data_IF_317727012404
#
_entry.id   IF_317727012404
#
_cell.length_a   1.000
_cell.length_b   1.000
_cell.length_c   1.000
_cell.angle_alpha   90.00
_cell.angle_beta   90.00
_cell.angle_gamma   90.00
#
_symmetry.space_group_name_H-M   'P 1'
#
loop_
_entity.id
_entity.type
_entity.pdbx_description
1 polymer ?
#
# COMPACT_ATOMS: atom_id res chain seq x y z
N UNK A 1 6.32 4.66 -0.24
CA UNK A 1 5.42 3.60 -0.68
C UNK A 1 5.24 2.49 0.10
N UNK A 2 3.93 2.26 0.32
CA UNK A 2 3.62 1.51 1.03
C UNK A 2 2.80 1.84 2.34
N UNK A 3 2.78 3.22 2.62
CA UNK A 3 2.60 4.34 3.34
C UNK A 3 1.33 5.10 3.13
N UNK A 4 0.76 5.15 1.94
CA UNK A 4 -0.21 5.58 1.27
C UNK A 4 -1.69 5.46 2.37
N UNK A 5 -2.05 4.09 2.99
CA UNK A 5 -2.81 4.40 3.91
C UNK A 5 -2.77 5.23 4.94
N UNK A 6 -1.89 5.53 5.30
CA UNK A 6 -1.70 7.03 6.23
C UNK A 6 -2.37 8.40 5.70
N UNK A 7 -1.72 8.41 4.25
CA UNK A 7 -2.20 9.86 3.61
C UNK A 7 -2.87 10.09 2.57
N UNK A 8 -3.69 9.39 2.08
CA UNK A 8 -4.87 9.23 1.39
C UNK A 8 -6.06 8.49 1.25
N UNK A 9 -7.14 8.83 0.48
CA UNK A 9 -8.15 8.42 -0.07
C UNK A 9 -8.62 9.10 -1.27
N UNK A 10 -8.95 8.09 -2.35
CA UNK A 10 -9.45 8.56 -3.51
C UNK A 10 -11.00 8.85 -3.42
N UNK A 11 -11.50 9.73 -3.96
CA UNK A 11 -12.99 9.91 -4.28
C UNK A 11 -13.24 9.79 -5.52
N UNK A 12 -14.03 9.08 -6.71
CA UNK A 12 -14.35 9.11 -7.83
C UNK A 12 -14.92 10.06 -8.11
N UNK A 13 -15.30 9.70 -9.96
CA UNK A 13 -16.18 11.35 -10.57
C UNK A 13 -17.44 10.92 -9.66
N UNK A 14 -18.23 9.46 -9.62
CA UNK A 14 -19.58 9.37 -9.07
C UNK A 14 -19.60 9.38 -7.04
N UNK A 15 -18.49 9.71 -7.03
CA UNK A 15 -18.79 9.64 -5.45
C UNK A 15 -17.86 8.75 -4.47
N UNK A 16 -17.84 7.54 -5.84
CA UNK A 16 -17.12 6.70 -4.77
C UNK A 16 -15.61 6.72 -4.12
N UNK A 17 -15.64 5.96 -2.97
CA UNK A 17 -14.39 6.37 -2.12
C UNK A 17 -14.01 5.06 -1.98
N UNK A 18 -12.00 5.49 -2.26
CA UNK A 18 -11.31 4.10 -2.45
C UNK A 18 -10.18 4.48 -1.67
N UNK A 19 -9.29 3.34 -1.40
CA UNK A 19 -8.18 3.59 -1.03
C UNK A 19 -6.97 4.92 -1.93
N UNK A 20 -7.21 4.73 -3.22
CA UNK A 20 -6.45 5.15 -4.42
C UNK A 20 -7.38 4.55 -5.52
N UNK A 21 -6.92 5.39 -6.70
CA UNK A 21 -7.24 5.38 -8.18
C UNK A 21 -7.38 3.96 -8.57
N UNK A 22 -6.37 3.09 -8.02
CA UNK A 22 -5.94 2.25 -9.07
C UNK A 22 -7.20 1.15 -8.56
N UNK A 23 -7.39 1.17 -7.24
CA UNK A 23 -8.27 0.29 -6.30
C UNK A 23 -9.78 0.44 -6.66
N UNK A 24 -10.00 2.05 -6.97
CA UNK A 24 -11.38 2.35 -7.32
C UNK A 24 -11.54 1.60 -8.69
N UNK A 25 -11.05 2.08 -9.77
CA UNK A 25 -11.26 1.61 -11.22
C UNK A 25 -11.23 0.46 -11.07
N UNK A 26 -10.41 -0.71 -10.34
CA UNK A 26 -10.27 -2.15 -10.27
C UNK A 26 -11.01 -2.27 -9.29
N UNK A 27 -12.35 -1.58 -9.13
CA UNK A 27 -13.10 -2.37 -8.25
C UNK A 27 -12.98 -2.96 -6.80
N UNK A 28 -11.40 -3.02 -6.45
CA UNK A 28 -10.74 -4.31 -5.77
C UNK A 28 -11.72 -3.53 -4.16
N UNK A 29 -11.47 -2.39 -4.03
CA UNK A 29 -12.15 -2.01 -2.42
C UNK A 29 -12.74 -0.57 -2.55
N UNK A 30 -13.97 -0.71 -1.72
CA UNK A 30 -14.99 0.42 -1.81
C UNK A 30 -15.15 0.45 -0.59
N UNK A 31 -14.83 1.86 0.06
CA UNK A 31 -15.25 2.78 1.11
C UNK A 31 -16.61 3.50 1.48
N UNK A 32 -17.10 3.24 0.43
CA UNK A 32 -18.92 3.69 -0.12
C UNK A 32 -18.67 4.66 -0.89
N UNK A 33 -19.55 5.51 -0.57
CA UNK A 33 -20.21 7.38 -1.35
C UNK A 33 -20.02 7.71 -0.61
N UNK A 34 -19.64 9.18 -0.86
CA UNK A 34 -19.76 10.50 -0.30
C UNK A 34 -20.63 10.88 0.06
N UNK A 35 -21.74 10.65 -0.75
CA UNK A 35 -23.53 10.89 -1.13
C UNK A 35 -24.25 10.49 0.22
N UNK A 36 -23.83 9.25 0.81
CA UNK A 36 -24.40 8.18 1.66
C UNK A 36 -23.71 8.38 2.92
N UNK A 37 -22.51 8.44 2.75
CA UNK A 37 -21.29 8.46 4.11
C UNK A 37 -20.23 9.69 4.54
N UNK A 38 -20.65 10.72 5.21
CA UNK A 38 -19.45 11.32 5.52
C UNK A 38 -18.23 10.86 5.25
N UNK A 39 -17.01 11.98 4.71
CA UNK A 39 -15.43 11.89 4.74
C UNK A 39 -15.26 11.02 6.03
N UNK A 40 -15.39 11.61 7.46
CA UNK A 40 -14.78 11.16 8.68
C UNK A 40 -15.59 9.61 8.88
N UNK A 41 -16.39 9.07 8.53
CA UNK A 41 -16.77 7.92 8.24
C UNK A 41 -16.01 6.91 7.29
N UNK A 42 -15.83 7.17 6.56
CA UNK A 42 -14.82 6.68 5.41
C UNK A 42 -13.51 6.35 6.04
N UNK A 43 -13.07 7.27 6.26
CA UNK A 43 -11.42 7.60 6.82
C UNK A 43 -11.84 6.71 7.88
N UNK A 44 -12.72 6.15 8.94
CA UNK A 44 -12.61 5.42 9.74
C UNK A 44 -12.85 3.95 9.38
N UNK A 45 -12.96 3.93 8.01
CA UNK A 45 -13.76 2.35 7.67
C UNK A 45 -13.10 1.20 8.19
N UNK A 46 -13.28 0.40 8.52
CA UNK A 46 -12.69 -1.00 8.45
C UNK A 46 -12.06 -1.02 7.79
N UNK A 47 -11.84 -1.62 6.30
CA UNK A 47 -11.14 -1.95 5.47
C UNK A 47 -10.26 -0.67 4.93
N UNK A 48 -9.87 0.49 5.76
CA UNK A 48 -8.94 1.32 5.11
C UNK A 48 -7.97 0.63 6.76
N UNK A 49 -8.64 0.12 7.80
CA UNK A 49 -7.32 0.01 8.56
C UNK A 49 -7.20 -1.04 8.49
N UNK A 50 -7.12 -1.64 7.77
CA UNK A 50 -6.51 -3.48 7.17
C UNK A 50 -5.17 -3.16 6.62
N UNK A 51 -5.17 -1.70 5.73
CA UNK A 51 -4.07 -1.31 5.19
C UNK A 51 -3.32 -0.85 6.27
N UNK A 52 -3.66 0.05 7.17
CA UNK A 52 -2.44 0.35 8.15
C UNK A 52 -2.05 -0.52 8.95
N UNK A 53 -2.69 -1.46 9.47
CA UNK A 53 -2.46 -2.68 9.92
C UNK A 53 -1.58 -3.90 9.12
N UNK A 54 -1.66 -3.84 8.05
CA UNK A 54 -0.38 -4.52 7.34
C UNK A 54 0.87 -3.41 7.40
N UNK A 55 0.77 -3.03 7.64
CA UNK A 55 2.71 -2.42 7.82
C UNK A 55 3.40 -3.06 9.16
N UNK A 56 1.99 -2.88 10.00
CA UNK A 56 2.88 -4.29 11.41
C UNK A 56 2.80 -5.61 10.97
N UNK A 57 1.70 -6.20 10.28
CA UNK A 57 2.00 -7.80 9.78
C UNK A 57 3.03 -7.98 8.92
N UNK A 58 3.52 -6.99 8.02
CA UNK A 58 5.10 -7.20 7.01
C UNK A 58 5.88 -6.99 8.15
N UNK A 59 6.13 -6.21 8.60
CA UNK A 59 6.96 -5.58 9.86
C UNK A 59 7.71 -6.48 10.97
N UNK A 60 6.76 -7.71 10.87
CA UNK A 60 6.70 -8.80 12.02
C UNK A 60 6.91 -10.12 11.31
N UNK A 61 6.81 -10.10 9.79
CA UNK A 61 6.27 -11.22 8.83
C UNK A 61 7.66 -11.05 7.80
N UNK A 62 6.70 -11.03 6.77
CA UNK A 62 7.77 -11.32 5.41
C UNK A 62 8.49 -10.18 5.21
N UNK A 63 8.69 -8.98 6.38
CA UNK A 63 9.76 -7.81 6.10
C UNK A 63 10.46 -7.65 6.95
N UNK A 64 10.65 -8.51 7.56
CA UNK A 64 11.22 -8.75 9.08
C UNK A 64 12.71 -8.71 8.83
N UNK A 65 13.59 -7.85 9.13
CA UNK A 65 14.70 -7.35 9.41
C UNK A 65 15.29 -6.91 7.72
N UNK A 66 14.73 -6.70 6.87
CA UNK A 66 14.71 -6.25 5.29
C UNK A 66 15.71 -5.26 5.39
N UNK A 67 16.40 -4.49 5.14
CA UNK A 67 17.26 -3.14 5.54
C UNK A 67 16.75 -2.35 4.29
N UNK A 68 15.66 -2.57 3.61
CA UNK A 68 14.92 -1.86 2.60
C UNK A 68 13.60 -1.31 2.97
N UNK A 69 13.46 -1.28 3.91
CA UNK A 69 12.32 -1.41 4.54
C UNK A 69 11.20 -0.26 4.53
N UNK A 70 12.50 0.79 5.06
CA UNK A 70 12.11 2.76 5.17
C UNK A 70 11.96 2.86 4.09
N UNK A 71 12.49 2.28 2.77
CA UNK A 71 11.94 2.69 1.48
C UNK A 71 10.64 2.05 1.00
N UNK A 72 10.50 1.12 1.32
CA UNK A 72 9.82 -0.25 0.61
C UNK A 72 8.20 -0.44 1.26
N UNK A 73 8.49 -0.56 2.69
CA UNK A 73 7.08 -0.75 3.73
C UNK A 73 6.25 -1.50 2.59
N UNK A 74 6.92 -2.71 2.29
CA UNK A 74 6.48 -4.16 1.71
C UNK A 74 5.81 -4.12 0.27
N UNK A 75 5.72 -2.55 -0.25
CA UNK A 75 5.54 -2.20 -1.31
C UNK A 75 3.73 -1.75 -1.58
N UNK A 76 3.06 -1.96 -2.69
CA UNK A 76 1.99 -1.25 -2.90
C UNK A 76 0.80 -2.95 -2.27
N UNK A 77 -0.17 -2.43 -1.55
CA UNK A 77 -1.20 -3.59 -1.07
C UNK A 77 -1.58 -4.05 -1.80
N UNK A 78 -1.75 -3.21 -3.37
CA UNK A 78 -2.69 -3.68 -4.68
C UNK A 78 -1.70 -4.93 -5.37
N UNK A 79 -0.55 -4.27 -5.47
CA UNK A 79 0.44 -5.66 -6.23
C UNK A 79 0.54 -6.67 -5.56
N UNK A 80 0.61 -6.65 -4.02
CA UNK A 80 0.37 -8.07 -2.97
C UNK A 80 -1.17 -8.41 -3.60
N UNK A 81 -2.19 -8.01 -3.89
CA UNK A 81 -3.56 -8.83 -4.00
C UNK A 81 -3.33 -9.71 -5.50
N UNK A 82 -2.99 -8.69 -6.20
CA UNK A 82 -3.06 -9.31 -7.47
C UNK A 82 -2.24 -10.61 -7.68
N UNK A 83 -1.07 -11.09 -7.06
CA UNK A 83 -0.33 -11.84 -6.52
C UNK A 83 -1.44 -13.01 -5.91
N UNK A 84 -1.23 -12.86 -4.35
CA UNK A 84 -1.87 -13.61 -3.28
C UNK A 84 -3.07 -13.50 -3.28
N UNK A 85 -3.94 -12.41 -3.85
CA UNK A 85 -5.60 -12.40 -3.27
C UNK A 85 -5.55 -12.10 -1.68
N UNK A 86 -4.25 -11.33 -1.39
CA UNK A 86 -4.08 -11.09 0.08
C UNK A 86 -3.41 -9.90 0.09
N UNK A 87 -3.96 -8.73 0.31
CA UNK A 87 -3.03 -7.15 1.12
C UNK A 87 -1.82 -7.63 1.84
N UNK A 88 -2.08 -8.55 2.74
CA UNK A 88 -1.09 -8.82 3.87
C UNK A 88 0.35 -9.80 3.41
N UNK A 89 0.62 -9.25 2.15
CA UNK A 89 1.82 -9.86 1.84
C UNK A 89 2.92 -9.02 1.25
N UNK A 90 4.26 -9.05 1.03
CA UNK A 90 4.89 -7.93 0.30
C UNK A 90 4.62 -8.12 -1.03
N UNK A 91 5.21 -7.10 -1.82
CA UNK A 91 4.54 -6.83 -3.07
C UNK A 91 5.44 -7.89 -4.05
N UNK A 92 4.67 -8.27 -5.38
CA UNK A 92 5.11 -9.43 -6.18
C UNK A 92 6.63 -8.35 -7.08
N UNK A 93 6.55 -7.30 -6.50
CA UNK A 93 7.83 -6.35 -7.17
C UNK A 93 8.83 -6.65 -6.05
N UNK A 94 9.26 -6.86 -5.10
CA UNK A 94 9.96 -7.53 -4.40
C UNK A 94 11.50 -7.26 -4.62
N UNK A 95 11.65 -8.33 -5.50
CA UNK A 95 13.20 -8.87 -6.02
C UNK A 95 13.85 -8.08 -6.59
N UNK A 96 12.41 -7.16 -7.65
CA UNK A 96 13.03 -6.32 -8.26
C UNK A 96 13.37 -4.86 -7.67
N UNK A 97 12.71 -4.68 -6.98
CA UNK A 97 13.16 -3.67 -5.91
C UNK A 97 14.50 -3.31 -5.29
N UNK A 98 14.29 -4.58 -4.84
CA UNK A 98 15.64 -4.89 -3.87
C UNK A 98 16.83 -4.64 -5.22
N UNK A 99 16.55 -5.81 -6.36
CA UNK A 99 17.89 -5.30 -7.52
C UNK A 99 18.20 -4.12 -7.61
N UNK A 100 17.04 -3.39 -7.86
CA UNK A 100 17.17 -2.01 -8.61
C UNK A 100 17.99 -1.21 -7.14
N UNK A 101 17.65 -1.15 -6.13
CA UNK A 101 18.02 -0.34 -4.99
C UNK A 101 19.63 -0.10 -4.91
N UNK A 102 19.94 -1.95 -4.84
CA UNK A 102 21.18 -2.39 -4.26
C UNK A 102 22.27 -1.97 -5.69
N UNK A 103 21.58 -2.44 -6.41
CA UNK A 103 22.97 -2.17 -8.09
C UNK A 103 23.02 -0.87 -8.48
N UNK A 104 21.57 -0.47 -8.60
CA UNK A 104 21.42 1.23 -9.14
C UNK A 104 21.54 1.81 -8.47
N UNK A 105 20.39 2.15 -7.82
CA UNK A 105 20.26 3.27 -7.06
C UNK A 105 20.86 3.98 -5.47
N UNK A 106 21.65 2.60 -5.00
CA UNK A 106 22.57 3.27 -3.86
C UNK A 106 24.13 3.53 -4.20
N UNK A 107 24.30 2.44 -5.33
CA UNK A 107 25.57 3.13 -5.69
C UNK A 107 25.85 4.47 -6.40
N UNK A 108 24.73 4.96 -7.27
CA UNK A 108 24.50 6.08 -7.92
C UNK A 108 24.33 7.44 -7.19
N UNK A 109 23.71 7.26 -6.21
CA UNK A 109 23.05 7.98 -5.01
C UNK A 109 23.70 7.97 -4.00
N UNK A 110 25.22 7.29 -3.54
CA UNK A 110 25.58 7.45 -2.36
C UNK A 110 24.81 6.73 -1.14
N UNK A 111 23.36 6.67 -1.47
CA UNK A 111 22.69 6.34 0.21
C UNK A 111 23.45 4.67 0.53
N UNK A 112 22.74 4.33 1.79
CA UNK A 112 23.19 3.17 1.94
C UNK A 112 22.24 3.13 3.70
N UNK A 113 22.38 1.82 3.78
CA UNK A 113 21.12 1.45 4.81
C UNK A 113 21.97 0.67 5.99
#
# INVERSE_FOLDING_TARGET
>A
TGHCAYGHVYIGPSGEASQCGRAGDWEIISYGNIKERSLIDIMKDEKREQFILRNDILFQGECKDCPLWEFCHGGCPLDSFIKYKDFNHKTNRCEGKLLFLEKYFFPITGTRL
#
